data_IF_694547041226
#
_entry.id   IF_694547041226
#
_cell.length_a   1.000
_cell.length_b   1.000
_cell.length_c   1.000
_cell.angle_alpha   90.00
_cell.angle_beta   90.00
_cell.angle_gamma   90.00
#
_symmetry.space_group_name_H-M   'P 1'
#
loop_
_entity.id
_entity.type
_entity.pdbx_description
1 polymer ?
#
# COMPACT_ATOMS: atom_id res chain seq x y z
N UNK A 1 -4.01 47.70 -49.65
CA UNK A 1 -3.83 47.75 -48.47
C UNK A 1 -3.91 46.18 -47.47
N UNK A 2 -5.02 45.43 -47.85
CA UNK A 2 -4.99 44.16 -47.32
C UNK A 2 -4.25 43.30 -47.91
N UNK A 3 -3.67 42.92 -48.91
CA UNK A 3 -2.22 41.98 -49.55
C UNK A 3 -0.91 42.20 -48.68
N UNK A 4 -0.55 43.91 -48.38
CA UNK A 4 0.66 43.94 -47.59
C UNK A 4 0.48 43.29 -46.42
N UNK A 5 -0.63 43.24 -45.62
CA UNK A 5 -0.77 43.39 -44.05
C UNK A 5 -0.97 41.69 -43.86
N UNK A 6 -1.60 41.18 -44.77
CA UNK A 6 -1.52 39.20 -44.87
C UNK A 6 -0.05 39.01 -45.20
N UNK A 7 0.66 39.26 -45.62
CA UNK A 7 2.07 38.96 -46.57
C UNK A 7 2.99 39.52 -45.42
N UNK A 8 2.88 40.22 -44.30
CA UNK A 8 3.23 40.89 -43.07
C UNK A 8 3.12 39.91 -41.88
N UNK A 9 2.04 39.00 -41.39
CA UNK A 9 1.04 38.57 -40.73
C UNK A 9 2.42 37.01 -41.03
N UNK A 10 1.79 36.41 -42.60
CA UNK A 10 2.36 35.23 -43.07
C UNK A 10 4.21 35.45 -42.73
N UNK A 11 4.24 36.35 -42.87
CA UNK A 11 6.27 36.79 -42.32
C UNK A 11 5.96 36.53 -40.87
N UNK A 12 5.31 36.88 -39.99
CA UNK A 12 5.72 36.65 -38.98
C UNK A 12 5.20 35.02 -38.47
N UNK A 13 4.00 34.86 -38.83
CA UNK A 13 4.01 33.62 -37.97
C UNK A 13 5.20 32.52 -38.65
N UNK A 14 5.61 32.59 -40.20
CA UNK A 14 6.82 31.99 -40.50
C UNK A 14 8.39 31.70 -39.56
N UNK A 15 8.28 32.82 -39.61
CA UNK A 15 9.89 33.71 -38.15
C UNK A 15 9.75 32.91 -37.17
N UNK A 16 8.20 33.05 -36.43
CA UNK A 16 8.27 32.81 -34.94
C UNK A 16 8.18 30.84 -34.83
N UNK A 17 7.63 30.29 -35.53
CA UNK A 17 7.68 28.90 -36.08
C UNK A 17 9.16 28.54 -36.70
N UNK A 18 9.65 28.79 -36.71
CA UNK A 18 11.09 28.67 -37.45
C UNK A 18 12.17 28.72 -36.23
N UNK A 19 11.66 29.90 -35.20
CA UNK A 19 12.78 29.83 -34.45
C UNK A 19 11.71 29.38 -33.16
N UNK A 20 10.82 28.41 -33.05
CA UNK A 20 10.46 28.28 -31.71
C UNK A 20 10.93 27.12 -32.37
N UNK A 21 11.23 26.12 -33.18
CA UNK A 21 11.66 25.22 -33.47
C UNK A 21 13.22 24.67 -33.04
N UNK A 22 13.74 25.79 -33.88
CA UNK A 22 15.20 25.44 -34.08
C UNK A 22 15.81 25.65 -32.05
N UNK A 23 14.88 26.37 -31.36
CA UNK A 23 14.97 26.83 -29.93
C UNK A 23 14.86 25.12 -29.46
N UNK A 24 13.44 24.76 -29.47
CA UNK A 24 13.23 23.64 -29.16
C UNK A 24 14.06 22.34 -29.23
N UNK A 25 14.35 22.30 -30.80
CA UNK A 25 15.67 21.03 -31.03
C UNK A 25 16.77 21.28 -30.66
N UNK A 26 17.62 22.28 -30.53
CA UNK A 26 18.78 22.41 -29.52
C UNK A 26 18.32 22.64 -27.99
N UNK A 27 17.02 22.67 -27.88
CA UNK A 27 16.72 22.46 -26.04
C UNK A 27 17.39 20.87 -25.78
N UNK A 28 16.23 20.03 -26.75
CA UNK A 28 16.12 18.57 -27.12
C UNK A 28 17.30 17.92 -26.84
N UNK A 29 18.42 18.64 -27.80
CA UNK A 29 19.65 17.72 -28.20
C UNK A 29 20.67 18.46 -27.04
N UNK A 30 20.10 19.16 -26.41
CA UNK A 30 21.10 19.47 -24.93
C UNK A 30 20.36 18.94 -23.66
N UNK A 31 19.45 18.72 -23.66
CA UNK A 31 19.08 17.84 -22.55
C UNK A 31 19.55 15.93 -22.73
N UNK A 32 19.07 15.80 -24.33
CA UNK A 32 19.78 14.28 -24.70
C UNK A 32 21.54 13.78 -24.64
N UNK A 33 22.04 14.77 -24.54
CA UNK A 33 23.50 14.97 -24.06
C UNK A 33 23.60 15.00 -22.81
N UNK A 34 23.03 15.20 -21.86
CA UNK A 34 22.85 15.11 -20.30
C UNK A 34 23.74 16.15 -20.12
N UNK A 35 23.61 17.67 -20.80
CA UNK A 35 24.03 18.71 -19.88
C UNK A 35 22.88 19.53 -19.30
N UNK A 36 21.91 18.96 -18.61
CA UNK A 36 20.88 19.33 -17.85
C UNK A 36 20.87 18.74 -16.36
N UNK A 37 21.30 17.53 -16.31
CA UNK A 37 21.79 16.42 -15.06
C UNK A 37 23.43 16.26 -15.29
N UNK A 38 24.09 16.87 -14.82
CA UNK A 38 25.71 17.01 -14.74
C UNK A 38 26.15 15.26 -14.92
N UNK A 39 27.03 15.09 -15.71
CA UNK A 39 27.35 13.53 -15.98
C UNK A 39 28.19 13.15 -15.08
N UNK A 40 28.81 14.09 -14.11
CA UNK A 40 29.11 13.42 -12.62
C UNK A 40 28.12 12.97 -11.84
N UNK A 41 26.86 13.21 -11.80
CA UNK A 41 25.64 13.09 -11.10
C UNK A 41 24.96 11.29 -11.85
N UNK A 42 25.56 11.58 -13.22
CA UNK A 42 24.89 10.09 -13.67
C UNK A 42 26.17 9.28 -13.50
N UNK A 43 27.66 9.21 -13.16
CA UNK A 43 28.39 8.77 -12.89
C UNK A 43 28.23 8.17 -11.44
N UNK A 44 28.36 8.81 -10.55
CA UNK A 44 27.91 8.88 -9.19
C UNK A 44 26.64 8.01 -9.36
N UNK A 45 25.70 7.88 -9.73
CA UNK A 45 24.46 6.85 -9.72
C UNK A 45 24.84 5.37 -10.27
N UNK A 46 25.64 5.69 -11.52
CA UNK A 46 26.49 4.53 -12.13
C UNK A 46 27.46 3.93 -10.56
N UNK A 47 27.91 4.12 -9.75
CA UNK A 47 28.95 4.23 -9.05
C UNK A 47 28.18 3.49 -7.49
N UNK A 48 26.76 3.99 -7.21
CA UNK A 48 26.52 3.90 -6.49
C UNK A 48 25.16 2.26 -7.04
N UNK A 49 25.04 1.58 -7.94
CA UNK A 49 24.58 0.85 -8.35
C UNK A 49 25.61 -0.48 -8.52
N UNK A 50 27.13 -0.06 -8.35
CA UNK A 50 28.18 -1.00 -9.06
C UNK A 50 29.07 -0.89 -7.89
N UNK A 51 29.15 -0.53 -6.84
CA UNK A 51 29.67 -0.62 -5.88
C UNK A 51 30.04 -1.83 -5.21
N UNK A 52 31.07 -2.56 -5.14
CA UNK A 52 31.30 -3.69 -4.54
C UNK A 52 31.37 -3.80 -3.12
N UNK A 53 31.08 -2.67 -2.40
CA UNK A 53 31.49 -2.38 -0.85
C UNK A 53 29.83 -2.22 -0.56
N UNK A 54 29.26 -3.39 -0.37
CA UNK A 54 27.97 -3.26 0.73
C UNK A 54 28.02 -2.05 2.15
N UNK A 55 27.39 -1.32 1.59
CA UNK A 55 27.39 -0.31 3.32
C UNK A 55 27.09 -1.24 4.17
N UNK A 56 28.67 -1.27 5.19
CA UNK A 56 28.23 -1.72 6.35
C UNK A 56 27.01 -1.52 7.17
N UNK A 57 25.77 -2.53 7.02
CA UNK A 57 24.93 -2.25 7.71
C UNK A 57 25.19 -3.09 9.16
N UNK A 58 25.10 -2.31 10.21
CA UNK A 58 25.83 -2.81 11.83
C UNK A 58 25.07 -4.17 11.92
N UNK A 59 25.83 -4.88 12.33
CA UNK A 59 25.76 -6.33 12.73
C UNK A 59 24.50 -6.51 13.19
N UNK A 60 23.75 -7.95 12.00
CA UNK A 60 22.97 -8.73 12.49
C UNK A 60 23.96 -9.70 12.63
N UNK A 61 24.00 -10.26 13.93
CA UNK A 61 24.76 -11.70 13.81
C UNK A 61 24.72 -12.90 13.08
N UNK A 62 26.03 -12.81 12.56
CA UNK A 62 26.12 -13.72 11.03
C UNK A 62 25.93 -14.66 11.59
N UNK A 63 25.89 -15.32 12.64
CA UNK A 63 26.19 -16.66 13.44
C UNK A 63 24.58 -17.39 14.34
N UNK A 64 23.79 -16.30 14.02
CA UNK A 64 22.77 -17.35 14.36
C UNK A 64 22.01 -17.74 12.90
N UNK A 65 22.40 -18.89 12.54
CA UNK A 65 21.89 -19.72 11.46
C UNK A 65 20.70 -19.78 10.82
N UNK A 66 20.93 -19.92 9.04
CA UNK A 66 20.31 -20.76 8.44
C UNK A 66 19.01 -20.09 7.89
N UNK A 67 19.04 -19.41 6.78
CA UNK A 67 17.32 -19.40 6.47
C UNK A 67 16.61 -20.91 6.13
N UNK A 68 16.69 -21.61 6.76
CA UNK A 68 16.35 -22.67 6.29
C UNK A 68 14.74 -23.15 6.58
N UNK A 69 14.07 -21.95 6.80
CA UNK A 69 12.45 -21.77 7.16
C UNK A 69 12.00 -21.01 5.79
N UNK A 70 12.46 -21.35 4.80
CA UNK A 70 11.86 -20.66 3.60
C UNK A 70 11.10 -21.86 2.95
N UNK A 71 9.40 -22.27 2.86
CA UNK A 71 9.37 -23.68 2.60
C UNK A 71 9.25 -23.20 0.73
N UNK A 72 9.50 -23.45 -0.27
CA UNK A 72 9.34 -23.56 -1.74
C UNK A 72 8.14 -22.96 -2.48
N UNK A 73 8.43 -21.65 -2.27
CA UNK A 73 8.00 -20.62 -2.82
C UNK A 73 6.55 -21.00 -4.00
N UNK A 74 7.04 -22.24 -4.87
CA UNK A 74 6.55 -22.75 -5.93
C UNK A 74 5.02 -23.11 -5.92
N UNK A 75 4.53 -22.85 -4.20
CA UNK A 75 2.78 -23.26 -4.59
C UNK A 75 2.04 -22.03 -4.00
N UNK A 76 2.06 -21.24 -4.48
CA UNK A 76 1.34 -19.86 -4.42
C UNK A 76 -0.18 -19.93 -4.28
N UNK A 77 -0.98 -20.96 -5.36
CA UNK A 77 -1.91 -21.23 -5.18
C UNK A 77 -2.75 -21.72 -4.76
N UNK A 78 -1.88 -22.83 -3.88
CA UNK A 78 -2.48 -23.61 -2.45
C UNK A 78 -2.00 -23.10 -1.10
N UNK A 79 -1.50 -21.87 -1.17
CA UNK A 79 -1.46 -21.29 0.13
C UNK A 79 -2.82 -20.13 0.51
N UNK A 80 -3.15 -19.46 -1.00
CA UNK A 80 -4.57 -18.70 -0.94
C UNK A 80 -5.27 -18.96 -0.77
N UNK A 81 -5.99 -20.93 -0.93
CA UNK A 81 -6.95 -21.43 -0.70
C UNK A 81 -7.00 -21.98 0.57
N UNK A 82 -5.94 -22.11 1.50
CA UNK A 82 -5.69 -22.56 2.71
C UNK A 82 -5.50 -21.42 3.92
N UNK A 83 -5.76 -20.07 3.48
CA UNK A 83 -5.75 -19.31 3.88
C UNK A 83 -7.33 -18.32 4.09
N UNK A 84 -8.16 -19.44 3.92
CA UNK A 84 -9.55 -19.23 3.96
C UNK A 84 -10.60 -18.01 3.38
N UNK A 85 -9.86 -17.11 2.13
CA UNK A 85 -10.21 -16.22 1.44
C UNK A 85 -11.73 -15.98 0.85
N UNK A 86 -12.76 -16.44 1.95
CA UNK A 86 -14.07 -16.76 1.23
C UNK A 86 -14.59 -15.69 2.50
N UNK A 87 -15.46 -14.36 2.58
CA UNK A 87 -16.27 -14.54 3.07
C UNK A 87 -17.70 -14.54 3.23
N UNK A 88 -18.28 -15.14 3.53
CA UNK A 88 -20.49 -15.04 3.59
C UNK A 88 -20.67 -13.79 3.73
N UNK A 89 -21.76 -13.83 2.48
CA UNK A 89 -22.00 -12.28 2.50
C UNK A 89 -23.38 -12.36 3.13
N UNK A 90 -23.67 -11.31 4.09
CA UNK A 90 -25.27 -11.23 4.92
C UNK A 90 -25.02 -10.00 5.45
N UNK A 91 -26.52 -9.19 4.88
CA UNK A 91 -26.88 -7.72 4.00
C UNK A 91 -26.84 -6.74 5.02
N UNK A 92 -25.97 -5.94 4.73
CA UNK A 92 -25.92 -4.54 5.51
C UNK A 92 -26.61 -3.11 4.04
N UNK A 93 -27.32 -3.04 3.84
CA UNK A 93 -28.03 -2.04 3.20
C UNK A 93 -28.04 -0.75 4.08
N UNK A 94 -28.42 -0.89 5.56
CA UNK A 94 -28.79 0.36 6.21
C UNK A 94 -27.73 1.23 6.66
N UNK A 95 -26.17 0.57 7.17
CA UNK A 95 -25.23 1.47 7.06
C UNK A 95 -24.11 1.72 6.01
N UNK A 96 -24.54 1.66 4.69
CA UNK A 96 -23.74 1.96 4.11
C UNK A 96 -24.05 3.54 3.68
N UNK A 97 -24.74 4.04 3.97
CA UNK A 97 -25.06 5.84 3.90
C UNK A 97 -24.16 6.35 4.76
N UNK A 98 -23.18 6.38 6.16
CA UNK A 98 -22.40 6.95 6.97
C UNK A 98 -21.20 6.78 6.17
N UNK A 99 -20.83 5.71 5.40
CA UNK A 99 -19.55 5.70 4.32
C UNK A 99 -19.47 6.06 3.65
N UNK A 100 -20.43 7.42 2.98
CA UNK A 100 -20.14 7.89 1.72
C UNK A 100 -20.19 9.57 1.80
N UNK A 101 -20.94 9.95 2.90
CA UNK A 101 -20.87 11.12 2.99
C UNK A 101 -19.88 12.36 3.98
N UNK A 102 -18.74 11.98 4.90
CA UNK A 102 -17.73 12.42 4.88
C UNK A 102 -17.11 12.52 3.74
N UNK A 103 -15.98 13.42 4.33
CA UNK A 103 -14.68 13.66 3.36
C UNK A 103 -13.30 13.50 4.63
N UNK A 104 -13.50 12.54 5.31
CA UNK A 104 -13.26 12.00 6.22
C UNK A 104 -11.90 11.56 6.16
N UNK A 105 -11.02 11.25 6.72
CA UNK A 105 -9.46 10.59 6.35
C UNK A 105 -9.64 9.20 6.73
N UNK A 106 -9.60 8.00 5.86
CA UNK A 106 -9.51 7.11 5.76
C UNK A 106 -8.19 6.20 6.65
N UNK A 107 -8.25 4.86 7.17
CA UNK A 107 -7.00 4.05 7.77
C UNK A 107 -7.43 3.04 8.17
N UNK A 108 -6.45 2.12 7.65
CA UNK A 108 -6.44 0.81 7.94
C UNK A 108 -5.44 0.34 9.77
N UNK A 109 -6.12 -0.07 10.41
CA UNK A 109 -5.24 -0.45 11.90
C UNK A 109 -5.33 -1.97 11.50
N UNK A 110 -3.77 -2.64 12.01
CA UNK A 110 -3.33 -3.83 12.18
C UNK A 110 -3.19 -4.18 13.52
N UNK A 111 -4.35 -5.13 13.94
CA UNK A 111 -4.14 -5.14 15.29
C UNK A 111 -3.76 -6.80 15.65
N UNK A 112 -2.45 -6.99 16.23
CA UNK A 112 -1.31 -7.55 16.18
C UNK A 112 -1.36 -8.47 17.57
N UNK A 113 -1.17 -9.40 17.56
CA UNK A 113 -1.35 -10.11 19.02
C UNK A 113 -0.02 -10.45 19.34
N UNK A 114 0.35 -9.39 20.65
CA UNK A 114 1.75 -9.74 20.97
C UNK A 114 1.51 -11.04 21.71
N UNK A 115 0.94 -11.48 22.29
CA UNK A 115 0.83 -13.14 23.44
C UNK A 115 1.46 -14.09 22.29
N UNK A 116 1.75 -14.12 21.29
CA UNK A 116 2.57 -14.74 20.15
C UNK A 116 3.61 -15.38 20.51
N UNK A 117 4.00 -13.88 21.15
CA UNK A 117 5.87 -13.70 20.71
C UNK A 117 6.40 -13.68 19.58
N UNK A 118 5.78 -12.95 18.22
CA UNK A 118 6.54 -12.98 17.08
C UNK A 118 7.48 -12.29 17.24
N UNK A 119 8.35 -12.48 16.24
CA UNK A 119 9.68 -11.54 15.90
C UNK A 119 9.32 -10.19 15.14
N UNK A 120 10.14 -9.22 15.20
CA UNK A 120 9.51 -7.83 14.31
C UNK A 120 9.36 -8.35 12.71
N UNK A 121 10.26 -9.08 12.14
CA UNK A 121 10.39 -9.15 10.96
C UNK A 121 8.58 -10.32 10.46
N UNK A 122 8.40 -10.87 11.40
CA UNK A 122 7.38 -12.16 11.42
C UNK A 122 5.85 -10.71 11.27
N UNK A 123 6.05 -9.93 12.32
CA UNK A 123 4.63 -9.33 12.37
C UNK A 123 4.99 -8.46 11.06
N UNK A 124 5.95 -7.49 10.80
CA UNK A 124 5.97 -7.04 9.43
C UNK A 124 5.23 -7.77 8.25
N UNK A 125 5.72 -9.24 8.14
CA UNK A 125 5.37 -9.63 7.09
C UNK A 125 3.47 -9.94 6.92
N UNK A 126 3.44 -10.62 8.59
CA UNK A 126 1.80 -10.96 8.76
C UNK A 126 0.77 -9.73 8.73
N UNK A 127 1.39 -7.97 9.33
CA UNK A 127 0.50 -6.79 8.81
C UNK A 127 0.82 -6.50 7.38
N UNK A 128 1.41 -6.83 7.00
CA UNK A 128 1.42 -7.03 5.19
C UNK A 128 0.77 -7.63 4.21
N UNK A 129 0.25 -9.20 4.96
CA UNK A 129 -0.64 -9.55 4.09
C UNK A 129 -1.74 -9.05 5.08
N UNK A 130 -2.13 -9.11 5.90
CA UNK A 130 -3.93 -8.60 6.49
C UNK A 130 -4.24 -7.17 5.47
N UNK A 131 -2.93 -6.28 5.67
CA UNK A 131 -2.93 -5.57 4.53
C UNK A 131 -4.13 -5.51 3.11
N UNK A 132 -3.21 -6.85 2.76
CA UNK A 132 -3.39 -7.20 1.03
C UNK A 132 -4.53 -7.63 1.36
N UNK A 133 -4.89 -8.57 2.38
CA UNK A 133 -6.46 -9.23 2.03
C UNK A 133 -7.29 -8.20 2.25
N UNK A 134 -7.66 -7.15 3.38
CA UNK A 134 -8.37 -5.99 3.48
C UNK A 134 -8.58 -5.20 1.98
N UNK A 135 -7.71 -5.27 1.58
CA UNK A 135 -7.42 -4.46 0.12
C UNK A 135 -8.20 -5.17 -1.24
N UNK A 136 -7.94 -6.46 -1.03
CA UNK A 136 -8.46 -7.48 -1.84
C UNK A 136 -10.13 -7.55 -1.61
N UNK A 137 -10.12 -7.46 -0.32
CA UNK A 137 -11.89 -7.27 -0.01
C UNK A 137 -12.75 -6.18 -0.48
N UNK A 138 -11.82 -4.85 -0.41
CA UNK A 138 -12.50 -3.67 -1.00
C UNK A 138 -12.34 -4.07 -2.72
N UNK A 139 -11.28 -4.17 -3.32
CA UNK A 139 -10.85 -3.81 -4.24
C UNK A 139 -11.99 -4.54 -5.44
N UNK A 140 -12.28 -6.10 -4.90
CA UNK A 140 -13.32 -7.13 -5.43
C UNK A 140 -14.73 -6.34 -5.47
N UNK A 141 -15.12 -5.34 -4.42
CA UNK A 141 -16.75 -4.81 -4.38
C UNK A 141 -16.94 -3.70 -6.24
N UNK A 142 -18.02 -4.06 -5.81
CA UNK A 142 -18.58 -3.30 -7.30
C UNK A 142 -18.15 -2.13 -7.48
N UNK A 143 -17.77 -1.50 -8.22
CA UNK A 143 -16.78 0.21 -8.70
C UNK A 143 -17.92 0.74 -8.05
N UNK A 144 -19.29 1.14 -8.36
CA UNK A 144 -20.18 2.13 -7.76
C UNK A 144 -20.33 2.08 -6.03
N UNK A 145 -19.79 0.77 -5.57
CA UNK A 145 -20.43 0.58 -3.98
C UNK A 145 -19.32 1.84 -2.87
N UNK A 146 -19.95 1.41 -1.98
CA UNK A 146 -19.21 2.42 -0.60
C UNK A 146 -17.84 1.94 -0.47
N UNK A 147 -17.53 0.65 -0.56
CA UNK A 147 -16.52 -0.25 -0.21
C UNK A 147 -15.26 0.45 -1.09
N UNK A 148 -15.88 0.81 -2.31
CA UNK A 148 -14.79 0.77 -3.78
C UNK A 148 -14.34 2.32 -3.10
N UNK A 149 -15.20 3.11 -3.50
CA UNK A 149 -15.23 4.89 -2.63
C UNK A 149 -14.14 4.84 -1.43
N UNK A 150 -14.78 4.21 -1.03
CA UNK A 150 -13.59 4.18 0.75
C UNK A 150 -12.56 3.44 0.25
N UNK A 151 -12.11 2.65 -0.43
CA UNK A 151 -10.70 1.95 -0.86
C UNK A 151 -10.10 3.23 -1.96
N UNK A 152 -10.83 4.12 -2.55
CA UNK A 152 -10.13 4.84 -3.58
C UNK A 152 -9.90 6.10 -2.62
N UNK A 153 -10.90 6.93 -1.74
CA UNK A 153 -10.27 7.46 -0.55
C UNK A 153 -8.99 7.28 -0.21
N UNK A 154 -8.59 6.06 0.78
CA UNK A 154 -7.77 5.64 1.12
C UNK A 154 -6.33 5.59 0.71
N UNK A 155 -6.30 5.35 -0.22
CA UNK A 155 -5.16 5.05 -1.56
C UNK A 155 -4.88 6.72 -2.06
N UNK A 156 -5.80 7.68 -1.91
CA UNK A 156 -5.74 9.09 -2.26
C UNK A 156 -5.35 9.92 -1.37
N UNK A 157 -5.30 9.33 0.16
CA UNK A 157 -4.78 9.90 1.21
C UNK A 157 -3.64 9.31 2.05
N UNK A 158 -3.19 9.55 0.88
CA UNK A 158 -1.18 8.54 1.76
C UNK A 158 -1.74 6.93 2.53
N UNK A 159 -2.68 6.59 2.13
CA UNK A 159 -3.07 5.21 2.40
C UNK A 159 -2.29 4.43 3.99
N UNK A 160 -3.00 5.18 4.99
CA UNK A 160 -2.31 5.36 6.33
C UNK A 160 -2.71 4.06 7.27
N UNK A 161 -1.94 3.70 7.99
CA UNK A 161 -1.52 2.47 8.22
C UNK A 161 -1.40 2.18 10.02
N UNK A 162 -1.45 1.81 10.83
CA UNK A 162 -1.54 1.67 12.39
C UNK A 162 -1.61 0.78 13.25
N UNK A 163 -0.55 0.27 13.35
CA UNK A 163 -0.31 -0.96 14.37
C UNK A 163 -0.49 -0.54 15.56
N UNK A 164 -1.63 -1.95 16.23
CA UNK A 164 -1.86 -1.77 17.67
C UNK A 164 -1.63 -3.30 18.01
N UNK A 165 -1.42 -3.52 19.34
CA UNK A 165 -1.54 -4.35 19.96
C UNK A 165 -2.36 -5.01 20.95
N UNK A 166 -2.70 -6.47 20.87
CA UNK A 166 -3.90 -6.89 22.03
C UNK A 166 -3.38 -8.57 22.26
N UNK A 167 -3.35 -8.89 23.65
CA UNK A 167 -3.16 -10.23 24.25
C UNK A 167 -3.31 -11.57 24.24
N UNK A 168 -4.74 -11.55 22.80
CA UNK A 168 -5.97 -12.57 22.93
C UNK A 168 -6.42 -12.66 21.87
N UNK A 169 -6.49 -14.31 21.62
CA UNK A 169 -7.51 -14.54 20.49
C UNK A 169 -8.75 -14.04 20.45
N UNK A 170 -9.59 -13.97 21.63
CA UNK A 170 -10.55 -13.94 22.20
C UNK A 170 -11.30 -12.37 22.13
N UNK A 171 -10.04 -11.80 22.09
CA UNK A 171 -10.34 -10.16 21.96
C UNK A 171 -10.40 -9.82 20.61
N UNK A 172 -9.26 -10.30 19.84
CA UNK A 172 -9.50 -10.57 18.10
C UNK A 172 -10.88 -10.65 17.46
N UNK A 173 -11.22 -11.91 17.93
CA UNK A 173 -12.72 -12.41 17.25
C UNK A 173 -13.85 -11.33 17.65
N UNK A 174 -13.68 -10.69 19.07
CA UNK A 174 -14.99 -9.54 19.47
C UNK A 174 -14.68 -8.56 18.37
N UNK A 175 -13.26 -7.92 18.38
CA UNK A 175 -13.01 -7.04 17.63
C UNK A 175 -13.55 -7.07 15.92
N UNK A 176 -12.83 -7.95 15.28
CA UNK A 176 -13.86 -8.61 13.92
C UNK A 176 -14.90 -8.91 13.95
N UNK A 177 -16.01 -8.78 14.86
CA UNK A 177 -17.68 -9.26 14.65
C UNK A 177 -17.93 -7.70 15.17
N UNK A 178 -17.22 -6.79 15.80
CA UNK A 178 -17.64 -5.42 16.06
C UNK A 178 -17.37 -4.66 14.85
N UNK A 179 -16.28 -4.68 14.28
CA UNK A 179 -16.00 -3.98 13.33
C UNK A 179 -17.05 -4.74 12.09
N UNK A 180 -17.38 -5.91 11.73
CA UNK A 180 -18.22 -6.03 10.25
C UNK A 180 -19.57 -6.13 10.88
N UNK A 181 -19.68 -5.89 12.02
CA UNK A 181 -21.28 -5.25 12.62
C UNK A 181 -21.25 -3.57 12.07
N UNK A 182 -20.09 -3.08 11.92
CA UNK A 182 -20.42 -1.79 11.69
C UNK A 182 -20.09 -1.38 9.99
N UNK A 183 -20.10 -2.55 9.12
CA UNK A 183 -20.23 -2.54 7.71
C UNK A 183 -18.30 -2.12 7.46
N UNK A 184 -17.54 -2.31 8.52
CA UNK A 184 -15.80 -2.06 8.13
C UNK A 184 -15.92 -3.55 7.73
N UNK A 185 -14.68 -3.67 6.60
CA UNK A 185 -13.82 -4.37 6.54
C UNK A 185 -12.85 -5.46 7.60
N UNK A 186 -12.98 -6.49 7.84
CA UNK A 186 -12.32 -7.21 8.85
C UNK A 186 -11.76 -8.50 8.97
N UNK A 187 -10.28 -8.17 7.94
CA UNK A 187 -9.73 -9.53 7.88
C UNK A 187 -8.69 -10.01 8.91
N UNK A 188 -8.67 -11.18 8.79
CA UNK A 188 -7.69 -12.01 9.99
C UNK A 188 -6.98 -12.97 9.28
N UNK A 189 -5.64 -12.95 9.86
CA UNK A 189 -4.54 -13.36 8.82
C UNK A 189 -4.51 -14.93 10.09
N UNK A 190 -4.36 -15.99 9.63
CA UNK A 190 -3.33 -17.34 10.14
C UNK A 190 -2.30 -17.42 9.76
N UNK A 191 -1.08 -17.77 10.77
CA UNK A 191 -0.17 -18.48 10.10
C UNK A 191 -0.18 -19.70 9.70
N UNK A 192 0.25 -19.94 8.63
CA UNK A 192 0.25 -20.95 7.70
C UNK A 192 1.36 -22.17 8.57
N UNK A 193 2.11 -21.68 9.89
CA UNK A 193 2.82 -22.65 10.34
C UNK A 193 4.14 -23.38 10.05
N UNK A 194 4.57 -21.99 9.24
CA UNK A 194 6.19 -22.03 8.40
C UNK A 194 6.97 -21.75 9.67
N UNK A 195 6.70 -21.47 10.70
CA UNK A 195 7.54 -21.10 12.10
C UNK A 195 7.07 -21.20 13.14
N UNK A 196 7.75 -20.67 14.51
CA UNK A 196 7.64 -21.27 15.84
C UNK A 196 6.21 -21.44 16.13
N UNK A 197 5.15 -20.74 15.46
CA UNK A 197 3.83 -20.46 15.98
C UNK A 197 2.91 -21.71 15.34
N UNK A 198 2.10 -22.27 16.63
CA UNK A 198 0.94 -22.88 15.76
C UNK A 198 0.58 -23.07 14.82
N UNK A 199 0.64 -23.73 13.90
CA UNK A 199 -0.13 -23.93 12.64
C UNK A 199 -2.25 -23.48 12.92
N UNK A 200 -2.34 -22.38 11.98
CA UNK A 200 -3.96 -21.98 12.59
C UNK A 200 -3.55 -20.59 13.20
N UNK A 201 -3.00 -20.53 13.99
CA UNK A 201 -3.20 -18.98 14.81
C UNK A 201 -3.43 -18.23 14.47
N UNK A 202 -4.48 -17.21 14.82
CA UNK A 202 -4.54 -15.96 13.96
C UNK A 202 -3.67 -14.83 14.73
N UNK A 203 -3.08 -14.43 13.91
CA UNK A 203 -1.74 -13.33 13.85
C UNK A 203 -2.31 -12.07 14.60
N UNK A 204 -2.90 -11.46 13.26
CA UNK A 204 -3.14 -10.14 13.29
C UNK A 204 -4.80 -10.18 11.94
N UNK A 205 -5.18 -9.15 12.65
CA UNK A 205 -6.46 -8.35 12.07
C UNK A 205 -6.50 -7.43 11.42
N UNK A 206 -6.79 -7.15 9.92
CA UNK A 206 -6.80 -5.69 9.80
C UNK A 206 -8.29 -5.43 10.01
N UNK A 207 -8.34 -4.18 10.41
CA UNK A 207 -9.50 -3.30 10.24
C UNK A 207 -9.82 -2.08 9.07
N UNK A 208 -10.45 -2.07 8.85
CA UNK A 208 -10.58 -1.15 7.25
C UNK A 208 -10.17 -1.64 6.46
N UNK A 209 -9.53 -0.77 5.17
CA UNK A 209 -9.71 0.58 5.14
C UNK A 209 -10.64 1.20 5.38
N UNK A 210 -11.32 2.07 6.45
CA UNK A 210 -12.47 2.89 6.41
C UNK A 210 -12.47 4.05 7.07
N UNK A 211 -13.21 5.44 7.02
CA UNK A 211 -13.33 6.36 8.18
C UNK A 211 -13.14 6.41 8.78
N UNK A 212 -11.87 7.25 9.09
CA UNK A 212 -11.29 7.42 10.66
C UNK A 212 -12.34 7.09 12.17
N UNK A 213 -13.85 7.83 11.92
CA UNK A 213 -14.14 8.07 13.02
C UNK A 213 -15.06 6.29 13.34
N UNK A 214 -15.27 5.95 12.72
CA UNK A 214 -15.97 4.51 12.49
C UNK A 214 -14.44 3.47 12.78
N UNK A 215 -13.39 3.59 12.36
CA UNK A 215 -12.69 2.86 12.93
C UNK A 215 -12.18 2.99 14.18
N UNK A 216 -12.04 4.04 14.88
CA UNK A 216 -11.81 4.72 15.85
C UNK A 216 -12.71 3.98 16.99
N UNK A 217 -14.04 4.05 16.92
CA UNK A 217 -15.15 3.25 17.65
C UNK A 217 -14.70 1.40 18.08
N UNK A 218 -14.16 0.96 17.04
CA UNK A 218 -13.61 -0.48 16.77
C UNK A 218 -12.28 -0.26 17.99
N UNK A 219 -11.40 0.74 17.24
CA UNK A 219 -9.85 -0.09 17.66
C UNK A 219 -9.43 1.73 18.35
N UNK A 220 -9.86 2.27 18.75
CA UNK A 220 -9.43 3.92 19.47
C UNK A 220 -8.68 3.49 21.10
N UNK A 221 -9.50 2.60 21.61
CA UNK A 221 -8.83 2.44 23.27
C UNK A 221 -7.80 1.43 22.84
N UNK A 222 -6.96 1.16 21.76
CA UNK A 222 -5.74 -0.09 21.73
C UNK A 222 -4.68 0.42 21.83
N UNK A 223 -3.69 -0.03 22.10
CA UNK A 223 -2.25 0.43 22.66
C UNK A 223 -1.57 0.52 20.99
N UNK A 224 -0.61 1.14 20.86
CA UNK A 224 0.27 0.94 20.08
C UNK A 224 1.07 -0.39 20.13
N UNK A 225 1.13 -0.87 18.61
CA UNK A 225 2.22 -1.98 19.07
C UNK A 225 3.49 -1.71 19.38
#
# INVERSE_FOLDING_TARGET
MASHEQAQQTGVILTTALASLITGYMFGMYTARGYLISPALAEERRRYLNDPVESEESDVDEDDTLLDHAPNWANGFDADRRQGLKLEDTGVAEKKNMMLESSEECKLVLVVRTDLGMTKGKIAAQCSHATLACYKALARADPASAERKVLARWERFGQAKIAVQIKGQAEMLELRGKARAMGLTAEVIQDAGRTQIEAGSMTVLGVGPGPKSLVDKVTGDLKLL
#
